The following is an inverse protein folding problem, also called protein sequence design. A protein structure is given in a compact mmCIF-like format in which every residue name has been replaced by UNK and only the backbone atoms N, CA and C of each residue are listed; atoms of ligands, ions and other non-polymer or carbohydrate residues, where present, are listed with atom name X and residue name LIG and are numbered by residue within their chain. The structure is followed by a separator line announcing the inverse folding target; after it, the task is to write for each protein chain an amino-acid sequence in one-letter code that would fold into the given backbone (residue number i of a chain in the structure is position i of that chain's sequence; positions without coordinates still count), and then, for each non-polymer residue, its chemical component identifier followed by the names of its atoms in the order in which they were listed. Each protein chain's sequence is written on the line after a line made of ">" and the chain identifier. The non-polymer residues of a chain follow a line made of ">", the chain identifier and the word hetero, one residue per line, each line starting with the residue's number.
data_IF_258833850003
#
_entry.id   IF_258833850003
#
_cell.length_a   1.000
_cell.length_b   1.000
_cell.length_c   1.000
_cell.angle_alpha   90.00
_cell.angle_beta   90.00
_cell.angle_gamma   90.00
#
_symmetry.space_group_name_H-M   'P 1'
#
loop_
_entity.id
_entity.type
_entity.pdbx_description
1 polymer ?
#
# COMPACT_ATOMS: atom_id res chain seq x y z
N UNK A 1 -3.20 8.02 29.52
CA UNK A 1 -2.25 8.70 28.75
C UNK A 1 -2.16 6.82 27.83
N UNK A 2 -2.89 7.30 26.44
CA UNK A 2 -3.30 5.86 25.90
C UNK A 2 -1.90 5.83 24.46
N UNK A 3 -1.24 4.26 24.62
CA UNK A 3 -0.32 4.13 23.87
C UNK A 3 -0.82 3.64 22.50
N UNK A 4 -0.49 4.45 21.03
CA UNK A 4 -0.57 4.08 20.41
C UNK A 4 -0.31 2.60 19.73
N UNK A 5 -1.31 2.01 19.38
CA UNK A 5 -0.86 0.71 18.55
C UNK A 5 0.22 0.51 17.05
N UNK A 6 0.76 0.17 16.60
CA UNK A 6 1.38 0.17 15.31
C UNK A 6 0.68 -0.47 14.21
N UNK A 7 0.34 -0.10 13.16
CA UNK A 7 -0.78 -0.38 11.60
C UNK A 7 0.44 -1.25 10.84
N UNK A 8 -0.37 -2.46 10.88
CA UNK A 8 0.20 -3.68 9.86
C UNK A 8 -0.02 -2.73 8.71
N UNK A 9 0.99 -3.63 8.04
CA UNK A 9 1.43 -3.04 6.71
C UNK A 9 0.49 -4.03 5.21
N UNK A 10 -0.36 -3.12 4.95
CA UNK A 10 -0.96 -3.83 3.62
C UNK A 10 -0.27 -4.05 2.40
N UNK A 11 -0.15 -5.58 2.27
CA UNK A 11 0.39 -6.04 0.96
C UNK A 11 -0.65 -6.05 -0.06
N UNK A 12 -0.01 -4.96 -1.10
CA UNK A 12 -0.97 -4.83 -2.04
C UNK A 12 -0.30 -5.79 -3.25
N UNK A 13 -1.28 -6.69 -3.45
CA UNK A 13 -0.78 -7.62 -4.96
C UNK A 13 -1.85 -7.17 -5.80
N UNK A 14 -1.44 -6.13 -6.45
CA UNK A 14 -2.04 -5.97 -7.91
C UNK A 14 -1.18 -5.08 -8.80
N UNK A 15 -0.12 -5.95 -9.54
CA UNK A 15 0.31 -5.89 -10.93
C UNK A 15 0.73 -6.72 -11.65
N UNK A 16 0.10 -7.13 -12.60
CA UNK A 16 0.20 -8.10 -13.72
C UNK A 16 -0.59 -7.85 -14.78
N UNK A 17 -0.72 -7.01 -15.93
CA UNK A 17 -1.52 -6.95 -16.80
C UNK A 17 -0.41 -6.00 -17.44
N UNK A 18 -0.46 -6.20 -19.08
CA UNK A 18 0.64 -6.02 -20.31
C UNK A 18 1.77 -7.26 -20.59
N UNK A 19 1.32 -6.99 -22.14
CA UNK A 19 1.27 -6.75 -23.28
C UNK A 19 0.89 -8.12 -23.99
N UNK A 20 -0.09 -7.77 -25.01
CA UNK A 20 0.21 -8.25 -26.84
C UNK A 20 -1.15 -7.20 -27.74
N UNK A 21 -1.08 -6.17 -27.92
CA UNK A 21 -1.65 -6.06 -28.78
C UNK A 21 -0.62 -6.20 -30.36
N UNK A 22 -1.52 -7.14 -31.25
CA UNK A 22 -0.64 -7.03 -32.78
C UNK A 22 -1.72 -6.86 -33.45
N UNK A 23 -2.50 -5.82 -33.90
CA UNK A 23 -3.43 -5.71 -35.55
C UNK A 23 -2.80 -6.58 -36.32
N UNK A 24 -3.86 -7.18 -37.10
CA UNK A 24 -4.01 -7.44 -38.65
C UNK A 24 -5.55 -6.61 -38.98
N UNK A 25 -4.91 -6.08 -40.08
CA UNK A 25 -5.39 -4.93 -41.29
C UNK A 25 -5.83 -5.65 -42.42
N UNK A 26 -6.84 -5.40 -42.52
CA UNK A 26 -6.58 -6.02 -44.49
C UNK A 26 -7.46 -7.00 -44.59
N UNK A 27 -8.47 -7.57 -45.59
CA UNK A 27 -8.78 -6.92 -46.83
C UNK A 27 -9.59 -7.48 -47.52
N UNK A 28 -10.60 -6.62 -48.33
CA UNK A 28 -11.29 -6.63 -49.53
C UNK A 28 -13.05 -7.54 -49.11
N UNK A 29 -13.88 -6.45 -50.33
CA UNK A 29 -15.64 -6.52 -50.43
C UNK A 29 -15.66 -7.51 -51.75
N UNK A 30 -16.74 -8.43 -51.16
CA UNK A 30 -17.48 -8.88 -52.25
C UNK A 30 -18.77 -8.97 -52.08
N UNK A 31 -19.59 -7.96 -52.62
CA UNK A 31 -21.27 -8.15 -52.43
C UNK A 31 -21.96 -9.43 -53.63
N UNK A 32 -22.66 -10.01 -52.68
CA UNK A 32 -23.15 -10.51 -53.76
C UNK A 32 -24.84 -10.54 -53.07
N UNK A 33 -25.97 -10.53 -54.10
CA UNK A 33 -27.26 -11.11 -53.58
C UNK A 33 -27.18 -12.13 -53.28
N UNK A 34 -27.86 -12.31 -51.87
CA UNK A 34 -28.43 -13.32 -51.08
C UNK A 34 -30.11 -13.31 -51.62
N UNK A 35 -30.46 -14.21 -52.08
CA UNK A 35 -31.58 -14.70 -51.92
C UNK A 35 -32.27 -15.23 -50.80
N UNK A 36 -33.07 -14.33 -49.82
CA UNK A 36 -33.31 -14.23 -48.77
C UNK A 36 -34.87 -15.79 -49.07
N UNK A 37 -34.28 -17.23 -49.30
CA UNK A 37 -35.17 -18.23 -48.98
C UNK A 37 -36.04 -18.04 -47.31
N UNK A 38 -37.24 -18.02 -47.30
CA UNK A 38 -37.77 -18.05 -45.98
C UNK A 38 -38.30 -19.39 -45.89
N UNK A 39 -37.09 -19.92 -45.08
CA UNK A 39 -37.16 -21.33 -44.47
C UNK A 39 -37.76 -21.39 -43.37
N UNK A 40 -39.07 -21.58 -42.76
CA UNK A 40 -39.89 -22.11 -41.79
C UNK A 40 -39.15 -21.40 -40.58
N UNK A 41 -38.98 -20.39 -39.82
CA UNK A 41 -38.72 -20.21 -38.23
C UNK A 41 -38.72 -20.86 -37.38
N UNK A 42 -38.09 -22.04 -37.45
CA UNK A 42 -37.27 -22.85 -35.98
C UNK A 42 -36.96 -21.97 -35.36
N UNK A 43 -37.80 -22.23 -33.84
CA UNK A 43 -37.77 -21.25 -32.51
C UNK A 43 -36.31 -21.79 -31.66
N UNK A 44 -35.07 -21.21 -32.79
CA UNK A 44 -33.66 -20.98 -32.21
C UNK A 44 -33.52 -20.39 -31.58
N UNK A 45 -33.74 -20.52 -30.04
CA UNK A 45 -33.06 -18.89 -29.02
C UNK A 45 -31.74 -19.07 -28.33
N UNK A 46 -31.20 -18.02 -28.32
CA UNK A 46 -29.49 -18.06 -27.59
C UNK A 46 -29.75 -17.85 -26.11
N UNK A 47 -29.03 -18.71 -25.64
CA UNK A 47 -29.28 -18.47 -23.65
C UNK A 47 -28.00 -18.46 -23.32
N UNK A 48 -28.17 -17.62 -22.17
CA UNK A 48 -26.89 -17.78 -21.10
C UNK A 48 -27.06 -19.27 -20.42
N UNK A 49 -26.60 -20.05 -20.20
CA UNK A 49 -27.48 -21.41 -19.11
C UNK A 49 -26.37 -21.81 -18.67
N UNK A 50 -26.90 -22.33 -17.23
CA UNK A 50 -26.09 -23.16 -16.33
C UNK A 50 -26.63 -24.41 -16.13
N UNK A 51 -25.64 -26.07 -16.28
CA UNK A 51 -26.05 -27.41 -15.64
C UNK A 51 -26.54 -26.85 -14.10
N UNK A 52 -27.83 -27.20 -14.11
CA UNK A 52 -28.49 -27.65 -12.84
C UNK A 52 -28.17 -29.23 -12.68
N UNK A 53 -28.32 -29.99 -13.07
CA UNK A 53 -28.01 -31.60 -13.21
C UNK A 53 -27.47 -31.86 -14.65
N UNK A 54 -27.36 -33.12 -15.11
CA UNK A 54 -26.92 -33.39 -15.84
C UNK A 54 -27.46 -33.92 -17.15
N UNK A 55 -29.03 -33.29 -16.78
CA UNK A 55 -30.12 -33.54 -18.16
C UNK A 55 -30.71 -32.20 -18.28
N UNK A 56 -30.65 -30.82 -17.22
CA UNK A 56 -31.49 -29.89 -17.17
C UNK A 56 -30.27 -28.68 -17.41
N UNK A 57 -30.85 -27.74 -18.24
CA UNK A 57 -30.05 -26.72 -18.18
C UNK A 57 -31.38 -25.25 -17.31
N UNK A 58 -30.32 -24.67 -16.57
CA UNK A 58 -31.10 -23.26 -16.16
C UNK A 58 -30.56 -21.95 -16.94
N UNK A 59 -31.34 -21.35 -17.15
CA UNK A 59 -30.90 -19.88 -18.18
C UNK A 59 -32.25 -18.77 -17.08
N UNK A 60 -32.29 -18.09 -16.28
CA UNK A 60 -32.91 -17.40 -15.73
C UNK A 60 -34.14 -17.71 -14.86
N UNK A 61 -34.89 -17.70 -15.19
CA UNK A 61 -36.17 -17.95 -14.67
C UNK A 61 -36.70 -19.53 -15.20
N UNK A 62 -36.31 -19.62 -16.52
CA UNK A 62 -36.71 -20.62 -17.41
C UNK A 62 -35.65 -22.11 -17.07
N UNK A 63 -36.29 -23.30 -17.20
CA UNK A 63 -35.96 -24.68 -16.88
C UNK A 63 -36.11 -25.37 -17.83
N UNK A 64 -34.62 -25.79 -19.18
CA UNK A 64 -35.05 -26.53 -20.32
C UNK A 64 -34.12 -27.73 -20.00
N UNK A 65 -35.06 -28.76 -20.49
CA UNK A 65 -34.32 -30.02 -20.28
C UNK A 65 -34.21 -30.62 -21.92
N UNK A 66 -32.76 -30.83 -21.88
CA UNK A 66 -32.01 -31.81 -23.22
C UNK A 66 -33.14 -32.54 -23.57
N UNK A 67 -33.80 -32.64 -25.23
CA UNK A 67 -34.57 -32.79 -25.64
C UNK A 67 -33.97 -34.49 -26.08
N UNK A 68 -34.74 -35.52 -26.07
CA UNK A 68 -34.10 -37.10 -26.58
C UNK A 68 -33.00 -37.64 -25.41
N UNK A 69 -33.02 -37.06 -24.10
CA UNK A 69 -32.04 -38.01 -23.14
C UNK A 69 -33.11 -38.43 -22.11
N UNK A 70 -32.83 -39.00 -21.03
CA UNK A 70 -32.98 -39.14 -19.61
C UNK A 70 -32.08 -39.26 -18.81
N UNK A 71 -32.75 -38.89 -17.51
CA UNK A 71 -31.90 -38.75 -16.32
C UNK A 71 -31.59 -40.41 -15.70
N UNK A 72 -30.34 -40.52 -15.44
CA UNK A 72 -30.31 -41.87 -14.89
C UNK A 72 -30.22 -42.03 -13.42
N UNK A 73 -31.20 -42.70 -12.86
CA UNK A 73 -31.80 -42.58 -11.41
C UNK A 73 -30.97 -43.83 -10.37
N UNK A 74 -30.16 -44.12 -10.99
CA UNK A 74 -29.78 -45.24 -10.02
C UNK A 74 -28.03 -44.52 -9.97
N UNK A 75 -27.13 -43.66 -9.93
CA UNK A 75 -25.99 -43.20 -9.78
C UNK A 75 -26.06 -42.87 -8.47
N UNK A 76 -24.67 -43.02 -7.39
CA UNK A 76 -24.16 -42.70 -6.48
C UNK A 76 -24.07 -41.03 -6.57
N UNK A 77 -23.75 -39.99 -5.36
CA UNK A 77 -23.52 -38.99 -5.34
C UNK A 77 -22.24 -38.04 -6.61
N UNK A 78 -20.90 -39.07 -5.96
CA UNK A 78 -19.80 -38.79 -7.35
C UNK A 78 -20.28 -38.93 -8.77
N UNK A 79 -21.20 -39.59 -9.07
CA UNK A 79 -21.91 -39.91 -10.39
C UNK A 79 -21.95 -38.77 -10.62
N UNK A 80 -23.36 -38.20 -9.98
CA UNK A 80 -23.99 -37.12 -10.14
C UNK A 80 -23.19 -35.64 -10.55
N UNK A 81 -22.40 -35.32 -9.19
CA UNK A 81 -21.31 -34.30 -9.48
C UNK A 81 -20.84 -34.34 -10.84
N UNK A 82 -19.98 -35.61 -11.17
CA UNK A 82 -19.30 -36.04 -12.37
C UNK A 82 -19.93 -35.60 -13.95
N UNK A 83 -21.47 -35.70 -13.66
CA UNK A 83 -22.02 -35.58 -15.03
C UNK A 83 -22.42 -33.94 -14.74
N UNK A 84 -23.08 -33.38 -13.69
CA UNK A 84 -22.94 -31.99 -13.92
C UNK A 84 -21.89 -31.27 -14.21
N UNK A 85 -20.94 -31.58 -14.00
CA UNK A 85 -19.31 -31.13 -14.00
C UNK A 85 -19.24 -30.72 -15.17
N UNK A 86 -19.40 -32.44 -16.10
CA UNK A 86 -19.29 -32.60 -17.53
C UNK A 86 -20.24 -31.88 -18.38
N UNK A 87 -21.54 -31.49 -17.76
CA UNK A 87 -22.59 -30.68 -18.25
C UNK A 87 -21.53 -29.08 -18.67
N UNK A 88 -21.32 -28.47 -17.47
CA UNK A 88 -21.43 -27.53 -16.91
C UNK A 88 -19.88 -26.68 -17.70
N UNK A 89 -18.76 -27.52 -17.95
CA UNK A 89 -17.70 -27.35 -18.76
C UNK A 89 -17.82 -27.66 -20.27
N UNK A 90 -18.76 -28.31 -20.79
CA UNK A 90 -19.32 -28.46 -21.95
C UNK A 90 -20.02 -27.05 -22.45
N UNK A 91 -20.84 -26.29 -22.19
CA UNK A 91 -21.41 -25.06 -22.15
C UNK A 91 -20.44 -23.91 -21.89
N UNK A 92 -19.76 -24.50 -20.96
CA UNK A 92 -18.70 -23.03 -20.12
C UNK A 92 -19.15 -21.64 -19.77
N UNK A 93 -18.49 -21.01 -20.81
CA UNK A 93 -18.84 -19.71 -20.27
C UNK A 93 -19.95 -18.84 -21.28
N UNK A 94 -20.02 -19.48 -22.67
CA UNK A 94 -20.46 -19.08 -23.50
C UNK A 94 -21.78 -19.41 -23.79
N UNK A 95 -22.72 -18.40 -24.45
CA UNK A 95 -24.25 -18.65 -24.90
C UNK A 95 -24.56 -20.15 -25.63
N UNK A 96 -25.72 -20.67 -25.18
CA UNK A 96 -26.03 -22.21 -26.16
C UNK A 96 -26.91 -21.78 -26.47
N UNK A 97 -27.29 -22.65 -27.76
CA UNK A 97 -28.09 -22.59 -29.07
C UNK A 97 -29.07 -23.47 -28.95
N UNK A 98 -30.25 -23.12 -28.18
CA UNK A 98 -31.42 -24.48 -28.07
C UNK A 98 -32.53 -24.25 -29.06
N UNK A 99 -32.84 -25.24 -29.92
CA UNK A 99 -34.40 -24.98 -30.67
C UNK A 99 -35.54 -26.10 -30.08
N UNK A 100 -36.41 -25.33 -29.32
CA UNK A 100 -37.13 -25.97 -28.86
C UNK A 100 -38.36 -26.93 -29.44
N UNK A 101 -37.79 -28.02 -29.27
CA UNK A 101 -38.62 -29.23 -29.78
C UNK A 101 -40.58 -29.66 -29.01
N UNK A 102 -40.47 -28.49 -27.73
CA UNK A 102 -42.25 -29.17 -27.59
C UNK A 102 -42.03 -28.41 -25.86
N UNK A 103 -42.67 -29.19 -24.99
CA UNK A 103 -42.87 -28.74 -23.65
C UNK A 103 -43.33 -30.61 -23.14
N UNK A 104 -42.87 -30.51 -21.84
CA UNK A 104 -42.98 -31.56 -20.74
C UNK A 104 -44.50 -31.84 -20.22
N UNK A 105 -44.87 -32.44 -19.72
CA UNK A 105 -46.25 -31.97 -19.10
C UNK A 105 -46.67 -31.06 -17.97
N UNK A 106 -45.41 -31.03 -17.03
CA UNK A 106 -44.44 -29.85 -16.11
C UNK A 106 -44.84 -28.66 -16.88
N UNK A 107 -44.77 -28.06 -18.08
CA UNK A 107 -44.55 -27.45 -19.05
C UNK A 107 -42.99 -26.39 -19.07
N UNK A 108 -42.07 -27.47 -18.52
CA UNK A 108 -40.65 -27.55 -18.46
C UNK A 108 -40.26 -27.58 -20.42
N UNK A 109 -39.24 -26.76 -21.19
CA UNK A 109 -38.82 -26.55 -22.39
C UNK A 109 -38.15 -27.95 -22.62
N UNK A 110 -38.46 -28.49 -23.46
CA UNK A 110 -37.59 -29.66 -23.99
C UNK A 110 -37.27 -29.24 -25.74
N UNK A 111 -36.05 -28.81 -25.58
CA UNK A 111 -34.64 -28.27 -26.54
C UNK A 111 -33.77 -29.24 -27.00
N UNK A 112 -33.53 -29.22 -28.21
CA UNK A 112 -32.13 -29.75 -28.58
C UNK A 112 -31.21 -28.62 -28.53
N UNK A 113 -30.38 -28.84 -27.44
CA UNK A 113 -29.34 -27.25 -27.34
C UNK A 113 -27.55 -27.83 -28.09
N UNK A 114 -26.67 -27.05 -28.55
CA UNK A 114 -25.50 -27.09 -28.74
C UNK A 114 -24.91 -25.92 -28.66
N UNK A 115 -23.63 -26.11 -28.20
CA UNK A 115 -22.77 -24.87 -27.30
C UNK A 115 -22.25 -24.14 -28.51
N UNK A 116 -21.27 -22.89 -28.52
CA UNK A 116 -20.93 -22.58 -29.65
C UNK A 116 -20.05 -23.10 -30.60
N UNK A 117 -19.56 -23.77 -30.37
CA UNK A 117 -18.91 -24.86 -31.18
C UNK A 117 -19.58 -25.97 -32.40
N UNK A 118 -21.00 -25.58 -31.93
CA UNK A 118 -22.05 -26.64 -32.60
C UNK A 118 -22.21 -28.27 -31.83
N UNK A 119 -21.39 -28.24 -31.07
CA UNK A 119 -21.55 -30.08 -30.38
C UNK A 119 -23.15 -30.04 -29.51
N UNK A 120 -23.57 -31.01 -29.74
CA UNK A 120 -24.80 -31.20 -29.25
C UNK A 120 -24.55 -32.00 -27.93
N UNK A 121 -25.48 -31.01 -26.94
CA UNK A 121 -25.10 -31.33 -25.46
C UNK A 121 -25.42 -32.50 -25.54
N UNK A 122 -26.61 -32.89 -25.38
CA UNK A 122 -27.49 -34.51 -25.30
C UNK A 122 -26.76 -35.49 -25.83
N UNK A 123 -26.08 -35.39 -27.22
CA UNK A 123 -25.30 -36.11 -27.67
C UNK A 123 -24.21 -36.66 -27.06
N UNK A 124 -23.26 -35.72 -26.67
CA UNK A 124 -22.22 -35.51 -26.20
C UNK A 124 -22.25 -36.40 -24.59
N UNK A 125 -23.37 -36.21 -23.85
CA UNK A 125 -23.96 -36.74 -22.15
C UNK A 125 -23.64 -38.17 -22.59
N UNK A 126 -24.92 -38.16 -23.69
CA UNK A 126 -24.75 -39.84 -24.21
C UNK A 126 -23.61 -40.25 -24.23
N UNK A 127 -22.49 -39.95 -25.08
CA UNK A 127 -21.30 -40.43 -25.30
C UNK A 127 -20.24 -40.86 -24.06
N UNK A 128 -20.43 -40.01 -23.50
CA UNK A 128 -19.93 -39.89 -21.94
C UNK A 128 -20.69 -40.73 -20.83
N UNK A 129 -22.03 -41.50 -21.49
CA UNK A 129 -22.91 -42.35 -20.34
C UNK A 129 -23.38 -42.03 -19.26
N UNK A 130 -23.34 -40.15 -19.37
CA UNK A 130 -24.05 -39.75 -18.28
C UNK A 130 -25.66 -39.29 -17.99
N UNK A 131 -25.89 -39.68 -19.55
CA UNK A 131 -27.47 -39.62 -19.72
C UNK A 131 -27.97 -41.17 -20.54
N UNK A 132 -29.42 -41.57 -20.45
CA UNK A 132 -29.76 -42.21 -21.42
C UNK A 132 -30.75 -41.77 -22.61
N UNK A 133 -30.99 -42.37 -23.69
CA UNK A 133 -31.50 -42.24 -24.69
C UNK A 133 -33.02 -42.24 -24.41
N UNK A 134 -33.66 -41.29 -24.46
CA UNK A 134 -35.29 -41.27 -24.42
C UNK A 134 -36.03 -42.00 -25.48
N UNK A 135 -36.23 -43.79 -25.84
CA UNK A 135 -36.27 -44.18 -26.98
C UNK A 135 -38.01 -43.55 -27.09
N UNK A 136 -39.03 -43.08 -25.93
CA UNK A 136 -40.56 -42.61 -26.64
C UNK A 136 -40.45 -41.64 -27.44
N UNK A 137 -39.38 -40.55 -27.28
CA UNK A 137 -39.18 -39.51 -28.24
C UNK A 137 -38.37 -39.34 -29.70
N UNK A 138 -37.27 -40.15 -29.12
CA UNK A 138 -35.99 -40.12 -30.30
C UNK A 138 -36.61 -41.37 -31.29
N UNK A 139 -37.36 -41.94 -30.95
CA UNK A 139 -37.96 -43.38 -32.43
C UNK A 139 -38.33 -42.60 -33.46
N UNK A 140 -38.01 -42.28 -34.67
CA UNK A 140 -38.82 -42.07 -35.94
C UNK A 140 -38.12 -40.54 -35.81
N UNK A 141 -37.06 -40.28 -35.68
CA UNK A 141 -36.60 -38.70 -35.56
C UNK A 141 -35.56 -39.13 -36.30
N UNK A 142 -34.90 -37.67 -36.90
CA UNK A 142 -33.69 -37.64 -37.51
C UNK A 142 -32.05 -37.77 -36.55
N UNK A 143 -32.44 -37.86 -35.36
CA UNK A 143 -31.49 -37.83 -34.41
C UNK A 143 -31.26 -39.90 -33.59
N UNK A 144 -32.28 -40.20 -34.29
CA UNK A 144 -32.08 -41.76 -33.39
C UNK A 144 -31.41 -42.33 -33.46
N UNK A 145 -30.54 -42.51 -34.93
CA UNK A 145 -29.66 -43.43 -35.00
C UNK A 145 -28.42 -42.86 -34.30
N UNK A 146 -28.36 -41.50 -34.33
CA UNK A 146 -26.93 -40.71 -33.53
C UNK A 146 -27.29 -41.55 -31.80
N UNK A 147 -28.19 -41.28 -31.39
CA UNK A 147 -28.55 -41.02 -30.17
C UNK A 147 -28.02 -42.73 -29.47
N UNK A 148 -29.10 -43.46 -30.18
CA UNK A 148 -28.56 -44.75 -29.90
C UNK A 148 -27.03 -45.51 -30.17
N UNK A 149 -26.57 -44.90 -31.07
CA UNK A 149 -25.09 -45.25 -31.19
C UNK A 149 -24.52 -44.64 -30.15
N UNK A 150 -24.12 -43.20 -29.79
CA UNK A 150 -23.94 -42.68 -28.87
C UNK A 150 -24.15 -43.54 -27.13
N UNK A 151 -25.54 -43.84 -26.91
CA UNK A 151 -25.52 -45.02 -26.02
C UNK A 151 -24.96 -46.25 -25.91
N UNK A 152 -25.27 -47.20 -27.53
CA UNK A 152 -24.23 -48.36 -27.09
C UNK A 152 -22.43 -48.48 -26.68
N UNK A 153 -22.37 -46.95 -27.72
CA UNK A 153 -20.66 -46.71 -27.79
C UNK A 153 -20.44 -46.45 -25.76
N UNK A 154 -21.30 -45.85 -25.44
CA UNK A 154 -20.98 -45.53 -24.04
C UNK A 154 -20.88 -46.92 -23.01
N UNK A 155 -22.09 -47.76 -23.40
CA UNK A 155 -22.16 -49.19 -22.60
C UNK A 155 -20.89 -49.64 -23.21
N UNK A 156 -20.40 -50.15 -24.52
CA UNK A 156 -19.80 -50.74 -24.70
C UNK A 156 -18.04 -50.86 -24.31
N UNK A 157 -17.74 -49.08 -23.80
CA UNK A 157 -16.80 -48.87 -23.46
C UNK A 157 -16.55 -49.13 -21.90
N UNK A 158 -17.67 -49.16 -20.89
CA UNK A 158 -17.84 -49.05 -19.70
C UNK A 158 -17.27 -48.08 -18.92
N UNK A 159 -18.44 -47.03 -19.41
CA UNK A 159 -18.19 -45.34 -19.19
C UNK A 159 -18.91 -44.57 -18.87
N UNK A 160 -19.44 -43.77 -17.58
CA UNK A 160 -20.17 -43.11 -16.97
C UNK A 160 -20.75 -44.75 -15.73
N UNK A 161 -22.27 -44.41 -16.49
CA UNK A 161 -22.83 -45.75 -15.36
C UNK A 161 -22.88 -47.09 -15.50
N UNK A 162 -22.09 -47.23 -16.80
CA UNK A 162 -21.76 -48.31 -17.54
C UNK A 162 -20.35 -48.88 -16.69
N UNK A 163 -19.36 -48.03 -16.29
CA UNK A 163 -18.04 -48.29 -15.58
C UNK A 163 -18.62 -49.38 -14.36
N UNK A 164 -18.32 -50.41 -14.45
CA UNK A 164 -18.15 -51.54 -13.59
C UNK A 164 -17.67 -50.58 -12.43
N UNK A 165 -17.66 -50.86 -11.07
CA UNK A 165 -17.61 -50.26 -9.75
C UNK A 165 -16.65 -51.87 -9.34
N UNK A 166 -15.13 -50.98 -10.32
CA UNK A 166 -13.57 -52.13 -10.36
C UNK A 166 -13.64 -51.08 -8.47
N UNK A 167 -14.11 -51.48 -7.62
CA UNK A 167 -14.09 -51.32 -6.13
C UNK A 167 -12.43 -51.65 -5.62
N UNK A 168 -11.20 -50.23 -5.89
CA UNK A 168 -10.34 -50.11 -4.83
C UNK A 168 -9.73 -51.56 -3.53
N UNK A 169 -9.98 -52.88 -5.01
CA UNK A 169 -9.15 -54.23 -3.89
C UNK A 169 -7.73 -54.63 -4.85
N UNK A 170 -7.47 -53.67 -5.38
CA UNK A 170 -6.07 -54.22 -6.53
C UNK A 170 -4.54 -53.66 -6.07
N UNK A 171 -5.03 -52.58 -4.94
CA UNK A 171 -3.32 -52.07 -4.69
C UNK A 171 -2.64 -52.80 -3.38
N UNK A 172 -3.75 -53.39 -2.62
CA UNK A 172 -3.10 -54.08 -1.57
C UNK A 172 -2.73 -55.80 -1.54
N UNK A 173 -2.27 -56.53 -2.42
CA UNK A 173 -1.90 -57.31 -2.53
C UNK A 173 -0.62 -57.76 -3.29
N UNK A 174 0.07 -57.25 -2.85
CA UNK A 174 1.82 -57.37 -3.30
C UNK A 174 3.28 -57.08 -2.82
N UNK A 175 2.65 -56.54 -1.60
CA UNK A 175 4.35 -56.39 -0.46
C UNK A 175 4.51 -57.35 0.53
N UNK A 176 5.32 -58.15 0.87
CA UNK A 176 5.31 -58.58 1.49
C UNK A 176 5.22 -58.12 3.24
N UNK A 177 5.42 -58.20 3.82
CA UNK A 177 4.56 -57.67 5.51
C UNK A 177 6.29 -57.11 5.87
N UNK A 178 7.28 -57.82 6.05
CA UNK A 178 8.58 -57.53 6.42
C UNK A 178 9.16 -56.80 5.56
N UNK A 179 9.07 -56.45 4.17
CA UNK A 179 9.55 -55.25 3.48
C UNK A 179 8.89 -53.79 3.59
N UNK A 180 7.73 -54.02 4.08
CA UNK A 180 7.08 -53.10 4.09
C UNK A 180 7.64 -52.10 5.16
N UNK A 181 7.87 -52.77 6.80
CA UNK A 181 8.32 -52.22 8.10
C UNK A 181 9.44 -51.43 7.75
N UNK A 182 10.50 -51.86 6.90
CA UNK A 182 11.65 -51.50 6.84
C UNK A 182 12.28 -50.89 5.99
N UNK A 183 11.21 -50.05 4.75
CA UNK A 183 10.69 -49.46 3.80
C UNK A 183 10.45 -47.94 4.13
N UNK A 184 9.56 -48.20 5.13
CA UNK A 184 8.75 -47.42 5.97
C UNK A 184 9.95 -46.64 6.72
N UNK A 185 10.52 -47.46 7.91
CA UNK A 185 11.48 -46.77 8.56
C UNK A 185 13.04 -46.02 7.78
N UNK A 186 13.41 -46.47 6.68
CA UNK A 186 14.06 -46.06 5.26
C UNK A 186 13.50 -44.12 5.25
N UNK A 187 12.53 -44.41 4.89
CA UNK A 187 11.69 -43.19 4.10
C UNK A 187 11.61 -42.44 5.22
N UNK A 188 11.25 -42.30 6.41
CA UNK A 188 11.05 -41.97 8.33
C UNK A 188 12.69 -41.16 7.73
N UNK A 189 13.69 -42.06 8.08
CA UNK A 189 14.96 -41.74 8.18
C UNK A 189 15.73 -40.48 6.96
N UNK A 190 15.05 -40.83 5.69
CA UNK A 190 15.35 -39.80 4.94
C UNK A 190 14.39 -38.38 4.89
N UNK A 191 13.05 -38.57 5.40
CA UNK A 191 12.56 -37.86 6.00
C UNK A 191 13.14 -36.67 7.06
N UNK A 192 13.65 -37.14 8.33
CA UNK A 192 14.10 -37.05 9.13
C UNK A 192 15.71 -36.12 8.73
N UNK A 193 16.08 -36.51 7.88
CA UNK A 193 17.65 -35.72 7.53
C UNK A 193 17.24 -34.92 6.54
N UNK A 194 16.44 -34.89 6.02
CA UNK A 194 15.70 -33.96 4.89
C UNK A 194 15.32 -32.85 5.63
N UNK A 195 14.69 -32.61 7.27
CA UNK A 195 14.01 -31.70 7.97
C UNK A 195 15.54 -31.32 9.04
N UNK A 196 16.38 -31.88 9.04
CA UNK A 196 17.51 -31.59 9.81
C UNK A 196 18.72 -30.90 8.95
N UNK A 197 18.49 -30.67 7.66
CA UNK A 197 19.50 -30.65 6.63
C UNK A 197 18.49 -28.56 6.61
N UNK A 198 17.18 -29.30 6.14
CA UNK A 198 16.46 -27.92 6.16
C UNK A 198 16.55 -27.07 7.30
N UNK A 199 16.71 -27.48 8.76
CA UNK A 199 16.71 -27.01 9.96
C UNK A 199 18.20 -26.22 10.09
N UNK A 200 19.39 -26.89 9.62
CA UNK A 200 20.89 -26.05 9.62
C UNK A 200 20.73 -25.03 8.74
N UNK A 201 20.25 -24.91 7.27
CA UNK A 201 20.04 -23.83 6.28
C UNK A 201 19.06 -22.68 6.84
N UNK A 202 18.02 -22.75 7.90
CA UNK A 202 17.16 -21.95 8.13
C UNK A 202 17.87 -21.20 9.18
N UNK A 203 18.92 -22.16 9.92
CA UNK A 203 19.90 -21.62 11.42
C UNK A 203 21.13 -20.80 10.63
N UNK A 204 21.40 -21.10 10.06
CA UNK A 204 22.32 -20.58 9.01
C UNK A 204 21.97 -19.19 8.62
N UNK A 205 20.96 -18.90 7.87
CA UNK A 205 20.05 -17.77 7.76
C UNK A 205 19.78 -16.91 8.95
N UNK A 206 18.94 -17.52 9.56
CA UNK A 206 18.94 -16.96 10.95
C UNK A 206 19.83 -16.32 11.28
N UNK A 207 21.14 -16.34 11.27
CA UNK A 207 22.71 -16.02 11.84
C UNK A 207 23.22 -14.66 11.07
N UNK A 208 22.73 -14.58 9.95
CA UNK A 208 23.28 -13.70 8.85
C UNK A 208 22.09 -12.57 8.92
N UNK A 209 21.25 -12.66 9.25
CA UNK A 209 20.05 -11.79 9.77
C UNK A 209 20.26 -11.23 10.81
N UNK A 210 20.45 -12.06 12.02
CA UNK A 210 20.89 -11.31 13.33
C UNK A 210 21.83 -10.37 13.22
N UNK A 211 23.09 -10.82 12.67
CA UNK A 211 24.07 -10.24 12.35
C UNK A 211 23.94 -8.66 11.57
N UNK A 212 22.69 -8.66 10.50
CA UNK A 212 22.70 -8.23 9.86
C UNK A 212 21.37 -7.10 10.77
N UNK A 213 20.89 -6.96 11.54
CA UNK A 213 19.68 -6.43 12.49
C UNK A 213 20.88 -5.53 13.66
N UNK A 214 22.21 -6.30 14.55
CA UNK A 214 22.88 -5.79 15.15
C UNK A 214 23.68 -4.61 14.44
N UNK A 215 24.40 -4.54 13.23
CA UNK A 215 24.87 -3.70 12.67
C UNK A 215 23.87 -2.18 12.03
N UNK A 216 22.60 -2.78 11.56
CA UNK A 216 21.86 -1.80 11.49
C UNK A 216 21.52 -1.00 12.96
N UNK A 217 21.35 -1.56 13.99
CA UNK A 217 21.54 -1.17 15.26
C UNK A 217 22.11 -0.14 15.93
N UNK A 218 23.64 -0.71 15.84
CA UNK A 218 24.49 0.13 15.89
C UNK A 218 25.00 1.36 15.20
N UNK A 219 24.49 1.69 13.88
CA UNK A 219 24.57 2.39 12.81
C UNK A 219 23.33 3.47 13.61
N UNK A 220 22.27 3.08 13.55
CA UNK A 220 21.01 3.89 14.60
C UNK A 220 21.54 4.45 15.53
N UNK A 221 22.31 3.63 16.50
CA UNK A 221 23.03 4.53 17.67
C UNK A 221 23.97 5.12 17.38
N UNK A 222 24.91 4.97 16.59
CA UNK A 222 25.60 6.21 16.41
C UNK A 222 25.32 7.51 15.60
N UNK A 223 24.55 7.23 14.99
CA UNK A 223 23.95 8.23 14.26
C UNK A 223 23.23 9.40 15.61
N UNK A 224 22.66 8.05 16.53
CA UNK A 224 22.09 9.42 17.37
C UNK A 224 22.86 9.99 18.10
N UNK A 225 24.09 9.12 18.77
CA UNK A 225 25.08 10.27 19.67
C UNK A 225 25.89 11.09 18.72
N UNK A 226 26.01 10.94 17.48
CA UNK A 226 26.16 12.15 16.26
C UNK A 226 25.56 12.71 16.13
N UNK A 227 23.92 13.12 16.33
CA UNK A 227 23.06 14.01 16.23
C UNK A 227 23.24 15.11 17.62
N UNK A 228 23.32 14.05 19.12
CA UNK A 228 23.34 14.47 20.03
C UNK A 228 24.53 15.48 20.67
N UNK A 229 25.77 15.15 19.87
CA UNK A 229 27.14 16.00 19.57
C UNK A 229 26.92 17.23 18.76
N UNK A 230 26.59 17.33 18.01
CA UNK A 230 26.19 17.84 16.75
C UNK A 230 25.06 19.59 17.28
N UNK A 231 23.90 18.29 18.13
CA UNK A 231 23.20 19.89 19.26
C UNK A 231 23.60 20.46 19.94
N UNK A 232 24.85 19.84 20.49
CA UNK A 232 25.52 19.86 21.74
C UNK A 232 26.32 21.39 21.35
N UNK A 233 27.15 20.90 19.70
CA UNK A 233 27.71 21.99 19.61
C UNK A 233 27.17 23.20 19.49
N UNK A 234 26.14 22.35 18.24
CA UNK A 234 25.18 24.11 17.76
C UNK A 234 24.62 24.94 18.84
N UNK A 235 24.16 24.12 19.70
CA UNK A 235 22.94 24.78 20.96
C UNK A 235 24.87 25.74 21.92
N UNK A 236 26.09 24.81 21.94
CA UNK A 236 27.21 25.95 23.10
C UNK A 236 27.20 27.10 21.79
N UNK A 237 27.43 26.91 20.87
CA UNK A 237 28.15 28.05 20.08
C UNK A 237 26.84 29.05 19.91
N UNK A 238 25.82 28.97 19.38
CA UNK A 238 24.52 30.09 19.82
C UNK A 238 24.89 30.62 21.30
N UNK A 239 24.61 29.29 22.34
CA UNK A 239 24.51 30.62 23.33
C UNK A 239 25.99 31.47 23.49
N UNK A 240 27.25 30.85 23.30
CA UNK A 240 28.19 31.77 23.29
C UNK A 240 27.98 33.35 22.18
N UNK A 241 27.27 33.03 21.35
CA UNK A 241 27.13 34.30 20.19
C UNK A 241 25.82 34.60 21.20
N UNK A 242 24.54 34.34 21.65
CA UNK A 242 24.10 35.03 22.48
C UNK A 242 24.36 35.60 24.11
N UNK A 243 25.42 34.89 24.86
CA UNK A 243 26.41 35.97 25.86
C UNK A 243 27.08 37.10 25.49
N UNK A 244 27.48 37.06 24.26
CA UNK A 244 28.35 37.85 23.40
C UNK A 244 27.61 39.17 22.96
N UNK A 245 26.54 38.76 22.95
CA UNK A 245 25.63 39.84 22.28
C UNK A 245 24.66 40.65 23.65
N UNK A 246 24.74 39.81 24.76
CA UNK A 246 24.05 40.29 25.98
C UNK A 246 24.89 40.91 26.68
N UNK A 247 26.63 40.89 26.56
CA UNK A 247 27.58 42.24 26.87
C UNK A 247 27.13 43.32 25.96
N UNK A 248 27.16 43.31 24.74
CA UNK A 248 26.73 44.06 23.82
C UNK A 248 26.16 44.97 24.24
N UNK A 249 24.65 44.38 24.34
CA UNK A 249 23.54 44.95 24.88
C UNK A 249 23.65 45.94 26.28
N UNK A 250 23.94 44.84 27.43
CA UNK A 250 24.84 45.61 28.61
C UNK A 250 25.31 47.41 28.76
N UNK A 251 26.53 47.27 27.66
CA UNK A 251 27.15 47.99 27.63
C UNK A 251 26.49 49.26 26.51
N UNK A 252 25.79 48.77 25.76
CA UNK A 252 24.88 49.98 24.86
C UNK A 252 23.89 50.78 26.24
N UNK A 253 23.45 49.74 26.82
CA UNK A 253 22.53 50.54 27.97
C UNK A 253 22.92 51.68 29.15
N UNK A 254 24.67 50.99 29.12
CA UNK A 254 25.18 51.62 29.93
C UNK A 254 25.39 52.95 29.39
N UNK A 255 25.96 53.39 28.59
CA UNK A 255 26.19 54.63 27.66
C UNK A 255 25.44 55.27 27.65
N UNK A 256 23.99 54.66 26.96
CA UNK A 256 22.57 55.22 26.39
C UNK A 256 21.92 56.30 27.88
N UNK A 257 22.47 55.18 28.57
CA UNK A 257 21.53 55.48 30.11
C UNK A 257 22.27 56.70 30.31
N UNK A 258 23.09 56.70 30.66
CA UNK A 258 24.39 58.21 31.08
C UNK A 258 24.06 59.10 30.09
N UNK A 259 24.00 58.73 29.05
CA UNK A 259 23.67 59.81 27.67
C UNK A 259 22.28 60.42 27.81
N UNK A 260 21.33 59.57 28.78
CA UNK A 260 20.18 60.01 28.62
C UNK A 260 19.91 60.79 30.04
N UNK A 261 20.41 60.72 31.16
CA UNK A 261 21.53 61.53 32.18
C UNK A 261 21.64 62.40 31.95
N UNK A 262 22.72 62.80 31.25
CA UNK A 262 23.40 63.87 30.85
C UNK A 262 22.29 64.65 30.30
N UNK A 263 21.06 64.13 29.59
CA UNK A 263 20.60 65.30 28.98
C UNK A 263 19.28 65.60 29.45
N UNK A 264 18.73 64.93 30.29
CA UNK A 264 17.86 65.54 31.29
C UNK A 264 18.51 66.25 32.35
N UNK A 265 19.55 65.91 33.08
CA UNK A 265 20.54 67.35 33.81
C UNK A 265 19.99 68.50 33.42
N UNK A 266 19.74 70.20 33.71
CA UNK A 266 19.29 71.33 34.04
C UNK A 266 20.78 71.96 34.11
N UNK A 267 21.57 71.26 34.60
CA UNK A 267 22.96 72.23 35.34
C UNK A 267 24.56 71.43 34.07
N UNK A 268 24.27 70.41 33.47
CA UNK A 268 25.50 69.81 32.83
C UNK A 268 24.99 70.36 31.18
N UNK A 269 26.09 71.27 30.61
CA UNK A 269 26.10 71.80 29.14
C UNK A 269 26.02 70.35 28.24
N UNK A 270 24.96 71.00 27.08
CA UNK A 270 24.54 69.41 26.45
C UNK A 270 25.61 69.18 25.82
N UNK A 271 26.36 68.09 25.33
CA UNK A 271 27.54 67.84 24.36
C UNK A 271 27.15 67.99 22.59
N UNK A 272 25.93 67.49 22.68
CA UNK A 272 25.38 67.55 21.29
C UNK A 272 25.01 68.64 20.59
N UNK A 273 24.76 70.07 21.44
CA UNK A 273 24.49 71.15 20.91
C UNK A 273 26.10 71.89 20.28
N UNK A 274 27.42 71.37 20.50
CA UNK A 274 28.73 71.92 19.98
C UNK A 274 28.95 71.28 18.76
N UNK A 275 28.77 70.10 18.53
CA UNK A 275 28.92 69.41 17.22
C UNK A 275 28.31 68.40 16.87
N UNK A 276 27.40 68.24 17.20
CA UNK A 276 25.82 67.42 17.05
C UNK A 276 26.59 66.03 17.52
N UNK A 277 25.29 64.88 17.57
CA UNK A 277 25.81 63.44 17.79
C UNK A 277 24.86 62.58 16.84
N UNK A 278 25.85 61.38 17.19
CA UNK A 278 24.49 60.26 16.33
C UNK A 278 24.49 58.96 17.29
N UNK A 279 23.23 59.04 17.24
CA UNK A 279 22.46 57.95 17.89
C UNK A 279 21.70 56.38 17.61
N UNK A 280 22.57 55.79 17.43
CA UNK A 280 22.50 54.27 16.98
C UNK A 280 20.68 53.97 17.74
N UNK A 281 19.75 53.67 16.72
CA UNK A 281 18.50 52.95 17.58
C UNK A 281 18.62 51.76 17.78
N UNK A 282 19.32 50.99 17.61
CA UNK A 282 19.73 49.74 18.36
C UNK A 282 20.76 48.87 18.61
N UNK A 283 20.95 48.13 19.56
CA UNK A 283 22.66 47.80 19.05
C UNK A 283 23.37 47.34 18.61
N UNK A 284 24.28 47.05 17.72
CA UNK A 284 24.74 45.98 16.54
C UNK A 284 25.33 44.29 17.52
N UNK A 285 24.42 43.91 17.03
CA UNK A 285 24.74 42.27 17.28
C UNK A 285 24.97 41.27 16.46
N UNK A 286 25.80 40.46 16.48
CA UNK A 286 26.36 39.40 15.63
C UNK A 286 24.63 38.54 15.35
N UNK A 287 25.38 38.06 14.49
CA UNK A 287 24.30 36.90 13.95
C UNK A 287 24.16 35.50 13.06
N UNK A 288 25.92 35.99 12.93
CA UNK A 288 27.26 35.03 11.95
C UNK A 288 26.42 33.14 12.28
N UNK A 289 26.63 32.99 13.72
CA UNK A 289 26.29 31.38 14.12
C UNK A 289 24.68 31.44 13.87
N UNK A 290 23.84 31.91 14.41
CA UNK A 290 22.51 31.49 13.72
C UNK A 290 22.43 31.59 12.22
N UNK A 291 22.79 32.58 11.28
CA UNK A 291 22.45 32.73 10.07
C UNK A 291 23.35 31.23 9.17
N UNK A 292 24.51 31.22 9.86
CA UNK A 292 25.12 29.87 9.61
C UNK A 292 24.55 28.01 10.17
N UNK A 293 23.21 28.03 11.07
CA UNK A 293 22.79 27.19 11.56
C UNK A 293 21.79 27.23 11.09
N UNK A 294 20.59 27.83 10.50
CA UNK A 294 19.27 28.10 10.30
C UNK A 294 18.62 26.45 10.08
N UNK A 295 19.24 26.08 9.53
CA UNK A 295 18.88 24.30 9.21
C UNK A 295 19.29 23.12 9.99
N UNK A 296 19.87 23.69 11.22
CA UNK A 296 20.07 22.87 12.32
C UNK A 296 19.27 23.05 13.53
N UNK A 297 18.59 24.20 13.71
CA UNK A 297 17.65 24.58 14.90
C UNK A 297 16.92 23.66 15.04
N UNK A 298 16.60 22.72 14.55
CA UNK A 298 14.86 22.00 14.55
C UNK A 298 16.26 21.07 15.54
N UNK A 299 17.26 20.62 15.93
CA UNK A 299 18.31 19.86 16.80
C UNK A 299 18.12 20.68 18.26
N UNK A 300 17.74 21.68 18.62
CA UNK A 300 17.22 21.85 19.68
C UNK A 300 16.34 22.15 20.55
N UNK A 301 15.54 21.30 19.52
CA UNK A 301 14.11 21.19 19.93
C UNK A 301 12.67 22.81 19.49
N UNK A 302 11.62 22.05 19.64
CA UNK A 302 10.62 23.16 19.29
C UNK A 302 10.63 24.78 19.48
N UNK A 303 10.16 24.28 20.84
CA UNK A 303 10.51 25.19 21.97
C UNK A 303 11.89 27.01 22.29
N UNK A 304 12.77 26.03 22.07
CA UNK A 304 14.40 26.98 21.99
C UNK A 304 14.28 27.33 20.41
N UNK A 305 14.04 26.38 19.58
CA UNK A 305 13.90 26.90 18.39
C UNK A 305 13.47 28.02 18.05
N UNK A 306 12.38 28.37 17.88
CA UNK A 306 11.21 28.77 18.06
C UNK A 306 11.59 30.26 19.09
N UNK A 307 12.12 30.13 20.06
CA UNK A 307 12.50 31.53 20.91
C UNK A 307 14.18 32.28 20.35
N UNK A 308 14.72 31.84 19.69
CA UNK A 308 16.25 32.26 19.42
C UNK A 308 16.08 32.50 17.70
N UNK A 309 14.79 32.17 16.97
CA UNK A 309 14.62 32.46 15.88
C UNK A 309 13.95 33.59 16.26
N UNK A 310 12.76 33.66 17.13
CA UNK A 310 12.13 35.40 17.26
C UNK A 310 12.81 35.92 17.69
N UNK A 311 14.16 36.15 18.77
CA UNK A 311 14.61 36.57 18.98
C UNK A 311 15.58 37.27 17.95
N UNK A 312 16.67 36.19 16.93
CA UNK A 312 16.88 37.03 15.88
C UNK A 312 16.34 37.89 14.57
N UNK A 313 14.84 37.50 14.71
CA UNK A 313 13.77 37.95 13.45
C UNK A 313 14.19 39.67 14.38
N UNK A 314 14.14 40.08 15.50
CA UNK A 314 13.95 41.34 16.04
C UNK A 314 15.03 41.52 15.71
N UNK A 315 16.28 41.35 15.71
CA UNK A 315 17.82 41.91 14.98
C UNK A 315 17.64 42.49 13.90
N UNK A 316 18.16 43.96 13.61
CA UNK A 316 18.10 44.52 12.19
C UNK A 316 19.57 44.04 12.27
N UNK A 317 20.61 43.86 10.91
CA UNK A 317 21.34 43.16 10.21
C UNK A 317 22.13 44.91 10.16
N UNK A 318 21.49 45.89 9.76
CA UNK A 318 21.88 47.34 9.70
C UNK A 318 21.53 48.32 10.25
N UNK A 319 22.27 48.77 12.05
CA UNK A 319 21.73 49.50 13.01
C UNK A 319 21.00 51.00 12.25
N UNK A 320 19.75 51.39 12.34
CA UNK A 320 19.16 52.34 12.49
C UNK A 320 20.23 53.38 12.86
N UNK A 321 20.74 54.88 12.35
CA UNK A 321 21.38 55.55 12.75
C UNK A 321 20.79 56.74 12.55
N UNK A 322 20.58 58.25 13.89
CA UNK A 322 19.23 59.37 13.50
C UNK A 322 21.02 60.18 14.19
N UNK A 323 21.02 60.99 13.39
CA UNK A 323 21.82 62.50 13.36
C UNK A 323 21.11 63.39 14.16
N UNK A 324 21.58 63.62 15.38
CA UNK A 324 21.16 64.90 16.04
C UNK A 324 22.09 65.84 16.48
N UNK A 325 21.55 67.04 15.51
CA UNK A 325 21.80 68.00 14.98
C UNK A 325 21.76 69.09 16.29
N UNK A 326 22.74 69.99 16.20
CA UNK A 326 23.31 70.82 17.71
C UNK A 326 22.12 71.69 17.62
N UNK A 327 21.13 72.49 16.79
CA UNK A 327 20.11 73.13 16.33
C UNK A 327 18.66 72.05 16.83
N UNK A 328 18.47 70.98 17.03
CA UNK A 328 17.44 70.17 17.67
C UNK A 328 17.17 70.29 18.63
N UNK A 329 15.37 70.38 18.93
CA UNK A 329 14.81 70.69 19.97
C UNK A 329 15.35 69.74 21.87
N UNK A 330 15.67 70.01 22.25
CA UNK A 330 16.16 69.15 23.61
C UNK A 330 15.19 67.74 23.70
N UNK A 331 13.68 68.29 23.76
CA UNK A 331 12.54 67.29 23.54
C UNK A 331 12.84 66.04 22.11
N UNK A 332 13.46 66.73 21.21
CA UNK A 332 13.07 65.46 20.08
C UNK A 332 14.70 64.98 20.11
N UNK A 333 15.57 65.00 21.22
CA UNK A 333 16.48 64.53 21.20
C UNK A 333 16.85 63.36 22.34
N UNK A 334 15.63 63.72 23.47
CA UNK A 334 15.44 62.81 24.11
C UNK A 334 14.27 61.49 23.55
N UNK A 335 13.70 62.30 23.02
CA UNK A 335 12.48 61.11 22.24
C UNK A 335 13.53 59.64 21.41
N UNK A 336 14.75 60.44 20.68
CA UNK A 336 15.42 59.34 20.25
C UNK A 336 15.97 58.39 20.72
N UNK A 337 16.93 59.17 21.88
CA UNK A 337 17.86 58.09 23.12
C UNK A 337 16.75 57.39 23.96
N UNK A 338 15.62 57.73 24.22
CA UNK A 338 14.84 57.13 24.88
C UNK A 338 14.37 55.51 24.20
N UNK A 339 14.18 55.94 22.81
CA UNK A 339 13.83 54.97 22.14
C UNK A 339 14.82 54.15 21.62
N UNK A 340 15.99 54.48 21.65
CA UNK A 340 17.32 53.45 21.59
C UNK A 340 17.22 53.07 23.12
N UNK A 341 17.22 53.34 24.19
CA UNK A 341 17.09 52.52 25.60
C UNK A 341 16.12 51.62 25.62
N UNK A 342 14.74 51.72 25.48
CA UNK A 342 13.64 51.30 25.15
C UNK A 342 13.90 50.33 24.11
N UNK A 343 14.58 50.20 22.96
CA UNK A 343 14.65 48.97 22.26
C UNK A 343 15.06 47.95 22.88
N UNK A 344 16.36 48.87 23.28
CA UNK A 344 17.45 47.66 23.82
C UNK A 344 17.43 47.30 25.07
N UNK A 345 16.53 47.71 26.38
CA UNK A 345 15.78 46.76 27.38
C UNK A 345 14.82 45.77 26.97
N UNK A 346 14.09 46.07 25.90
CA UNK A 346 12.90 45.49 25.09
C UNK A 346 14.39 43.63 25.17
N UNK A 347 14.73 43.97 24.43
CA UNK A 347 16.28 43.27 23.29
C UNK A 347 16.40 42.40 24.75
N UNK A 348 17.31 42.95 25.41
CA UNK A 348 17.67 42.43 26.66
C UNK A 348 16.83 41.22 27.70
N UNK A 349 15.68 41.70 27.83
CA UNK A 349 14.69 41.00 28.52
C UNK A 349 14.42 39.70 27.34
N UNK A 350 14.21 39.72 26.52
CA UNK A 350 13.91 38.97 25.57
C UNK A 350 15.44 37.76 25.65
N UNK A 351 16.40 38.68 25.24
CA UNK A 351 17.31 37.56 25.22
C UNK A 351 17.47 36.46 26.90
N UNK A 352 17.40 37.40 27.97
CA UNK A 352 17.35 36.73 29.33
C UNK A 352 16.69 35.55 29.41
N UNK A 353 15.27 35.40 28.85
CA UNK A 353 14.01 34.40 28.58
C UNK A 353 15.51 33.69 28.29
N UNK A 354 15.69 33.58 26.64
CA UNK A 354 16.30 32.45 25.50
C UNK A 354 17.13 31.70 26.72
N UNK A 355 18.45 32.78 27.31
CA UNK A 355 19.49 32.19 27.82
C UNK A 355 18.84 31.15 28.96
N UNK A 356 17.87 31.42 29.32
CA UNK A 356 17.40 30.79 30.72
C UNK A 356 17.23 29.49 30.14
N UNK A 357 16.64 29.51 29.28
CA UNK A 357 15.84 28.16 28.15
C UNK A 357 17.15 27.37 27.95
N UNK A 358 18.28 27.91 27.30
CA UNK A 358 20.01 26.98 27.51
C UNK A 358 20.16 26.32 28.55
N UNK A 359 20.39 27.11 29.68
CA UNK A 359 20.15 26.56 30.79
C UNK A 359 19.75 25.56 31.40
N UNK A 360 17.84 25.47 31.39
CA UNK A 360 17.06 24.67 31.72
C UNK A 360 17.26 22.87 30.25
N UNK A 361 17.83 23.33 29.59
CA UNK A 361 18.00 22.10 28.88
C UNK A 361 19.14 21.28 29.25
N UNK A 362 20.29 22.02 29.99
CA UNK A 362 21.01 21.45 30.27
C UNK A 362 22.27 21.14 29.64
N UNK A 363 22.43 21.86 28.63
CA UNK A 363 23.30 21.71 27.35
C UNK A 363 24.93 22.40 27.90
N UNK A 364 24.83 23.02 28.65
CA UNK A 364 26.06 23.95 28.93
C UNK A 364 27.30 23.21 30.01
N UNK A 365 26.59 22.15 30.79
CA UNK A 365 27.34 21.99 32.57
C UNK A 365 28.16 20.48 32.40
N UNK A 366 28.17 20.04 31.06
CA UNK A 366 28.63 18.28 31.89
C UNK A 366 29.13 18.20 31.16
N UNK A 367 30.36 19.30 30.18
CA UNK A 367 31.77 18.72 29.22
C UNK A 367 32.94 19.72 30.54
N UNK A 368 33.16 19.73 30.89
CA UNK A 368 33.93 20.10 32.09
C UNK A 368 33.90 19.38 33.30
N UNK A 369 33.35 18.00 33.14
CA UNK A 369 33.78 16.98 34.45
C UNK A 369 33.77 15.66 34.29
N UNK A 370 34.46 15.29 33.21
CA UNK A 370 34.73 14.07 32.35
C UNK A 370 36.16 13.72 31.67
N UNK A 371 37.05 14.72 32.69
CA UNK A 371 38.48 14.80 32.42
C UNK A 371 39.29 14.82 33.62
N UNK A 372 38.85 14.32 34.71
CA UNK A 372 39.96 13.66 36.13
C UNK A 372 39.85 12.33 36.46
#
# INVERSE_FOLDING_TARGET
>A
MKKPYPRYFSFNFNQARAFAVVATLSCFAAFGPVFAQTTPTKNVVQLQARAADSHTLRAGADTVLLWGTEEIKTGNAHFYLKARMALDNLIGSKPVQCEVMGRNPAGQVLAQCSNAEGIDLGLYMLQQGYLVADRSVVYGSILEEHYIAAETQAYSKGIGVWAAEESENKAAKSFGADNVAIISFVVFLVLVAAFAVASLVMFRGFRKVAAAQDRNTDILSKERVLKDKEKNIVASMLEAELKANQSKIEAYLVVYEEMLKSLRDPSTDKKYRRSGDIVQLQPALDRSVFDGNTDKMDLLGRKLSSAVIHFYARIKTRPDYVNIDPDMPLEKALIHVEKAVGNARILNEILGKVLSAFSKMGIGNDSSREEE
#
